data_IF_740725438531
#
_entry.id   IF_740725438531
#
_cell.length_a   1.000
_cell.length_b   1.000
_cell.length_c   1.000
_cell.angle_alpha   90.00
_cell.angle_beta   90.00
_cell.angle_gamma   90.00
#
_symmetry.space_group_name_H-M   'P 1'
#
loop_
_entity.id
_entity.type
_entity.pdbx_description
1 polymer ?
#
# COMPACT_ATOMS: atom_id res chain seq x y z
N UNK A 1 13.45 3.55 24.07
CA UNK A 1 13.50 2.51 22.60
C UNK A 1 13.82 3.38 21.62
N UNK A 2 14.52 2.91 20.77
CA UNK A 2 15.31 3.57 19.87
C UNK A 2 15.54 2.54 18.90
N UNK A 3 15.12 3.06 17.58
CA UNK A 3 15.05 2.50 16.56
C UNK A 3 16.68 2.15 15.81
N UNK A 4 17.47 1.84 15.74
CA UNK A 4 18.41 1.55 14.93
C UNK A 4 18.90 2.36 13.29
N UNK A 5 19.85 3.09 13.19
CA UNK A 5 19.45 3.76 11.39
C UNK A 5 19.66 2.69 10.17
N UNK A 6 19.58 1.44 10.83
CA UNK A 6 19.77 0.39 9.60
C UNK A 6 17.98 -0.04 9.69
N UNK A 7 17.49 -0.23 10.65
CA UNK A 7 15.82 0.32 10.67
C UNK A 7 15.38 1.09 10.28
N UNK A 8 15.93 2.22 10.47
CA UNK A 8 14.89 3.17 10.25
C UNK A 8 15.25 3.31 8.79
N UNK A 9 16.54 2.74 7.67
CA UNK A 9 16.82 3.01 6.75
C UNK A 9 15.55 2.10 5.57
N UNK A 10 15.46 1.03 6.03
CA UNK A 10 14.25 -0.27 5.39
C UNK A 10 13.09 -0.14 5.72
N UNK A 11 12.55 0.76 7.42
CA UNK A 11 11.35 1.51 6.77
C UNK A 11 10.77 2.44 6.44
N UNK A 12 12.15 3.26 5.70
CA UNK A 12 11.88 4.67 4.78
C UNK A 12 11.28 3.56 3.42
N UNK A 13 12.56 2.94 3.25
CA UNK A 13 12.47 1.72 1.94
C UNK A 13 10.84 1.30 1.32
N UNK A 14 10.46 0.48 2.60
CA UNK A 14 9.63 0.17 2.43
C UNK A 14 8.11 1.12 2.79
N UNK A 15 8.15 1.89 3.11
CA UNK A 15 7.36 3.09 2.71
C UNK A 15 7.19 3.42 1.57
N UNK A 16 7.87 3.43 0.85
CA UNK A 16 8.25 4.04 -0.40
C UNK A 16 7.65 3.43 -1.18
N UNK A 17 8.37 2.10 -1.12
CA UNK A 17 7.12 0.91 -1.92
C UNK A 17 5.84 0.58 -1.73
N UNK A 18 5.30 1.00 -0.17
CA UNK A 18 4.05 0.92 0.27
C UNK A 18 3.05 2.04 -0.48
N UNK A 19 3.73 3.18 -0.65
CA UNK A 19 3.51 4.65 -1.61
C UNK A 19 2.80 4.31 -2.65
N UNK A 20 4.33 3.70 -3.40
CA UNK A 20 4.11 3.58 -5.43
C UNK A 20 3.09 2.65 -5.38
N UNK A 21 2.84 1.53 -4.60
CA UNK A 21 1.71 0.37 -4.69
C UNK A 21 0.13 0.94 -4.74
N UNK A 22 0.02 1.68 -3.37
CA UNK A 22 -1.00 2.43 -3.81
C UNK A 22 -1.43 3.54 -4.51
N UNK A 23 -0.56 4.48 -4.73
CA UNK A 23 -0.75 4.82 -6.04
C UNK A 23 -0.80 4.72 -7.13
N UNK A 24 -0.26 3.59 -7.55
CA UNK A 24 -0.52 2.72 -8.56
C UNK A 24 -2.33 2.33 -9.03
N UNK A 25 -2.46 1.69 -7.27
CA UNK A 25 -3.71 0.82 -7.31
C UNK A 25 -4.98 2.37 -7.49
N UNK A 26 -4.62 3.78 -7.01
CA UNK A 26 -5.68 4.63 -7.14
C UNK A 26 -5.75 4.71 -8.52
N UNK A 27 -4.21 5.22 -9.32
CA UNK A 27 -4.38 5.25 -10.78
C UNK A 27 -5.15 4.91 -11.95
N UNK A 28 -4.88 3.35 -11.16
CA UNK A 28 -5.85 1.54 -11.68
C UNK A 28 -8.07 2.77 -11.80
N UNK A 29 -7.72 2.95 -10.25
CA UNK A 29 -9.46 3.56 -10.12
C UNK A 29 -9.69 4.15 -11.19
N UNK A 30 -9.17 5.64 -10.88
CA UNK A 30 -9.29 6.65 -11.60
C UNK A 30 -9.20 6.91 -12.86
N UNK A 31 -8.24 5.89 -13.58
CA UNK A 31 -8.27 5.33 -15.15
C UNK A 31 -9.36 4.74 -15.32
N UNK A 32 -10.11 4.13 -14.94
CA UNK A 32 -10.79 3.07 -14.83
C UNK A 32 -12.07 3.98 -14.97
N UNK A 33 -12.36 4.81 -13.95
CA UNK A 33 -13.66 5.54 -13.74
C UNK A 33 -13.68 7.08 -14.84
N UNK A 34 -13.05 7.03 -15.42
CA UNK A 34 -12.61 8.28 -16.71
C UNK A 34 -12.93 7.38 -18.13
N UNK A 35 -12.77 5.58 -18.40
CA UNK A 35 -13.06 5.30 -19.52
C UNK A 35 -14.43 4.93 -19.23
N UNK A 36 -15.51 4.81 -18.03
CA UNK A 36 -17.10 4.73 -17.87
C UNK A 36 -17.81 5.96 -17.75
N UNK A 37 -16.99 6.59 -17.66
CA UNK A 37 -17.80 8.03 -17.55
C UNK A 37 -17.71 8.53 -19.11
N UNK A 38 -16.69 8.36 -20.07
CA UNK A 38 -16.59 8.10 -21.68
C UNK A 38 -17.60 7.26 -22.37
N UNK A 39 -17.30 6.13 -21.95
CA UNK A 39 -18.43 5.18 -22.67
C UNK A 39 -18.96 3.79 -21.05
N UNK A 40 -20.22 4.37 -21.03
CA UNK A 40 -20.95 3.26 -20.08
C UNK A 40 -20.88 1.94 -19.82
N UNK A 41 -21.09 1.43 -21.51
CA UNK A 41 -20.66 0.35 -21.39
C UNK A 41 -19.45 -0.62 -21.44
N UNK A 42 -18.25 0.12 -21.02
CA UNK A 42 -17.22 -0.04 -20.31
C UNK A 42 -17.21 -0.53 -19.02
N UNK A 43 -18.46 -0.57 -18.33
CA UNK A 43 -18.50 -0.71 -17.18
C UNK A 43 -18.16 -2.11 -16.64
N UNK A 44 -19.14 -3.50 -17.14
CA UNK A 44 -19.15 -4.42 -17.29
C UNK A 44 -17.16 -5.19 -16.99
N UNK A 45 -16.29 -4.48 -17.81
CA UNK A 45 -15.28 -4.96 -18.09
C UNK A 45 -13.89 -4.12 -17.03
N UNK A 46 -14.52 -3.08 -16.38
CA UNK A 46 -13.84 -2.42 -15.41
C UNK A 46 -14.19 -2.20 -14.19
N UNK A 47 -15.22 -3.09 -13.95
CA UNK A 47 -15.81 -3.47 -12.09
C UNK A 47 -15.14 -3.99 -11.88
N UNK A 48 -14.14 -4.99 -12.09
CA UNK A 48 -13.44 -5.79 -11.39
C UNK A 48 -11.79 -5.49 -10.97
N UNK A 49 -11.38 -4.35 -12.14
CA UNK A 49 -10.31 -3.35 -11.17
C UNK A 49 -11.29 -2.38 -10.27
N UNK A 50 -12.10 -1.94 -10.45
CA UNK A 50 -12.47 -0.83 -9.17
C UNK A 50 -12.71 -1.72 -7.61
N UNK A 51 -13.03 -3.39 -7.97
CA UNK A 51 -13.26 -3.83 -7.02
C UNK A 51 -11.95 -4.64 -6.48
N UNK A 52 -11.02 -4.87 -7.08
CA UNK A 52 -9.83 -5.46 -6.47
C UNK A 52 -8.65 -4.35 -6.21
N UNK A 53 -8.49 -3.12 -6.96
CA UNK A 53 -7.41 -2.15 -6.15
C UNK A 53 -7.57 -1.91 -5.20
N UNK A 54 -9.43 -1.44 -4.41
CA UNK A 54 -8.88 -1.12 -2.87
C UNK A 54 -8.61 -2.49 -1.91
N UNK A 55 -8.80 -3.52 -2.53
CA UNK A 55 -8.43 -4.67 -1.61
C UNK A 55 -6.88 -4.63 -1.37
N UNK A 56 -6.14 -4.35 -2.76
CA UNK A 56 -4.75 -4.41 -3.08
C UNK A 56 -4.29 -2.81 -2.13
N UNK A 57 -4.65 -2.08 -2.09
CA UNK A 57 -4.09 -0.82 -1.34
C UNK A 57 -4.36 -1.56 0.30
N UNK A 58 -5.36 -2.10 0.93
CA UNK A 58 -5.86 -2.52 2.08
C UNK A 58 -4.45 -3.83 2.34
N UNK A 59 -4.12 -4.62 1.84
CA UNK A 59 -2.94 -5.42 1.32
C UNK A 59 -1.37 -5.42 1.59
N UNK A 60 -1.35 -3.93 0.99
CA UNK A 60 -0.20 -3.01 0.98
C UNK A 60 0.34 -2.34 2.26
N UNK A 61 -0.88 -1.68 2.54
CA UNK A 61 -0.54 -1.43 4.10
C UNK A 61 -0.21 -2.06 5.24
N UNK A 62 -1.39 -2.96 5.35
CA UNK A 62 -0.85 -4.24 6.25
C UNK A 62 0.23 -5.07 6.33
N UNK A 63 0.90 -4.91 5.03
CA UNK A 63 2.15 -5.67 5.44
C UNK A 63 3.32 -4.50 5.88
N UNK A 64 3.10 -3.30 5.49
CA UNK A 64 4.04 -1.85 5.72
C UNK A 64 3.88 -2.22 7.17
N UNK A 65 2.46 -2.41 7.83
CA UNK A 65 2.29 -2.15 9.46
C UNK A 65 2.60 -3.49 10.06
N UNK A 66 2.68 -4.54 9.47
CA UNK A 66 3.41 -5.82 10.07
C UNK A 66 4.93 -5.67 9.99
N UNK A 67 5.70 -4.57 9.12
CA UNK A 67 7.30 -4.77 9.32
C UNK A 67 7.32 -3.68 10.40
N UNK A 68 6.60 -2.70 10.63
CA UNK A 68 6.63 -1.75 11.36
C UNK A 68 6.86 -2.25 13.13
N UNK A 69 5.87 -2.45 13.12
CA UNK A 69 5.62 -3.11 14.48
C UNK A 69 6.63 -4.23 14.71
N UNK A 70 7.02 -5.40 13.72
CA UNK A 70 8.61 -6.08 13.92
C UNK A 70 9.69 -5.41 14.17
N UNK A 71 9.74 -4.01 13.87
CA UNK A 71 10.94 -3.06 14.14
C UNK A 71 10.75 -2.41 15.60
N UNK A 72 9.38 -2.06 16.04
CA UNK A 72 9.21 -1.75 17.14
C UNK A 72 9.14 -2.51 17.89
N UNK A 73 8.90 -3.62 17.97
CA UNK A 73 8.96 -5.02 19.24
C UNK A 73 10.63 -5.50 18.96
N UNK A 74 11.40 -5.42 17.99
CA UNK A 74 12.78 -5.50 18.44
C UNK A 74 13.54 -4.17 18.59
N UNK A 75 12.99 -3.46 18.83
CA UNK A 75 13.47 -2.06 19.59
C UNK A 75 13.21 -2.17 20.85
N UNK A 76 11.94 -2.87 21.38
CA UNK A 76 11.55 -2.78 22.71
C UNK A 76 12.50 -3.83 23.45
N UNK A 77 12.62 -4.79 22.69
CA UNK A 77 13.56 -6.14 23.75
C UNK A 77 14.79 -6.11 23.52
N UNK A 78 15.70 -4.97 23.18
CA UNK A 78 16.70 -4.39 23.66
C UNK A 78 16.71 -3.51 25.03
N UNK A 79 15.70 -2.99 25.42
CA UNK A 79 16.09 -1.75 26.24
C UNK A 79 15.23 -2.87 27.41
N UNK A 80 15.52 -3.88 27.91
CA UNK A 80 14.47 -4.97 28.91
C UNK A 80 15.57 -6.31 29.14
#
# INVERSE_FOLDING_TARGET
MTLEPQQISTLLTEFASTRHDINNALSLISAAAELIRMNPDTLPRMLPTMNDQPAKIGVSMQKFMSILEANLGAARARVS
#
